data_IF_747815675693
#
_entry.id   IF_747815675693
#
_cell.length_a   1.000
_cell.length_b   1.000
_cell.length_c   1.000
_cell.angle_alpha   90.00
_cell.angle_beta   90.00
_cell.angle_gamma   90.00
#
_symmetry.space_group_name_H-M   'P 1'
#
loop_
_entity.id
_entity.type
_entity.pdbx_description
1 polymer ?
#
# COMPACT_ATOMS: atom_id res chain seq x y z
N UNK A 1 25.77 -8.82 27.31
CA UNK A 1 25.31 -8.30 26.72
C UNK A 1 25.52 -8.17 25.30
N UNK A 2 25.35 -8.32 23.96
CA UNK A 2 25.64 -8.68 22.89
C UNK A 2 24.59 -7.68 22.15
N UNK A 3 25.02 -6.78 21.70
CA UNK A 3 24.42 -5.35 20.68
C UNK A 3 24.22 -6.15 19.63
N UNK A 4 22.86 -6.51 19.10
CA UNK A 4 22.29 -6.79 17.77
C UNK A 4 22.56 -5.68 17.07
N UNK A 5 23.61 -5.80 16.03
CA UNK A 5 23.94 -4.88 15.21
C UNK A 5 22.59 -5.04 14.04
N UNK A 6 22.15 -4.00 14.45
CA UNK A 6 20.63 -3.19 13.08
C UNK A 6 21.26 -3.73 12.12
N UNK A 7 20.70 -4.84 11.00
CA UNK A 7 20.83 -4.33 9.91
C UNK A 7 20.03 -2.96 9.43
N UNK A 8 21.27 -1.91 9.42
CA UNK A 8 20.42 -0.79 8.51
C UNK A 8 19.51 -0.72 7.43
N UNK A 9 18.12 -0.86 7.35
CA UNK A 9 17.81 -0.75 6.52
C UNK A 9 17.72 0.15 5.46
N UNK A 10 18.88 0.30 4.46
CA UNK A 10 19.10 1.49 3.18
C UNK A 10 18.32 1.30 1.84
N UNK A 11 17.41 2.23 2.49
CA UNK A 11 16.18 2.98 1.13
C UNK A 11 17.71 3.39 0.01
N UNK A 12 18.24 3.14 -1.16
CA UNK A 12 18.46 3.42 -2.27
C UNK A 12 17.77 4.87 -2.88
N UNK A 13 18.08 5.92 -3.40
CA UNK A 13 17.66 6.74 -4.06
C UNK A 13 17.42 6.65 -5.30
N UNK A 14 15.60 6.18 -5.29
CA UNK A 14 14.82 5.88 -6.27
C UNK A 14 14.77 7.41 -7.56
N UNK A 15 14.78 6.48 -8.98
CA UNK A 15 14.89 7.15 -10.17
C UNK A 15 13.42 8.14 -10.17
N UNK A 16 12.58 7.40 -9.92
CA UNK A 16 10.82 7.64 -9.81
C UNK A 16 10.29 7.08 -8.89
N UNK A 17 9.96 7.96 -7.63
CA UNK A 17 9.14 8.13 -6.75
C UNK A 17 7.39 7.87 -6.33
N UNK A 18 6.68 7.33 -6.57
CA UNK A 18 5.58 7.64 -6.84
C UNK A 18 4.74 7.89 -5.52
N UNK A 19 4.49 8.97 -5.14
CA UNK A 19 3.66 9.20 -3.62
C UNK A 19 1.71 8.83 -4.03
N UNK A 20 1.34 8.00 -3.41
CA UNK A 20 -0.18 7.38 -3.14
C UNK A 20 -0.51 8.91 -2.14
N UNK A 21 -1.30 9.63 -2.66
CA UNK A 21 -2.50 10.39 -1.87
C UNK A 21 -3.20 9.62 -1.00
N UNK A 22 -3.74 8.77 -0.12
CA UNK A 22 -4.12 8.04 0.80
C UNK A 22 -4.72 8.89 1.94
N UNK A 23 -4.02 10.28 2.21
CA UNK A 23 -4.11 11.13 3.56
C UNK A 23 -5.40 11.83 3.00
N UNK A 24 -4.86 12.80 1.83
CA UNK A 24 -5.88 14.46 2.33
C UNK A 24 -7.20 14.09 2.38
N UNK A 25 -7.78 13.37 1.37
CA UNK A 25 -9.22 12.78 1.41
C UNK A 25 -9.61 12.21 3.27
N UNK A 26 -9.01 11.92 3.52
CA UNK A 26 -8.97 11.14 4.79
C UNK A 26 -8.92 12.13 5.85
N UNK A 27 -7.91 12.87 6.06
CA UNK A 27 -7.52 13.65 7.07
C UNK A 27 -8.86 14.70 7.19
N UNK A 28 -9.37 15.36 5.63
CA UNK A 28 -10.49 16.04 5.16
C UNK A 28 -11.90 15.85 6.23
N UNK A 29 -12.19 14.55 5.92
CA UNK A 29 -13.20 13.64 6.40
C UNK A 29 -13.33 13.80 8.12
N UNK A 30 -11.96 13.30 8.53
CA UNK A 30 -11.80 13.13 9.90
C UNK A 30 -11.57 14.57 11.04
N UNK A 31 -10.96 15.64 9.85
CA UNK A 31 -10.36 16.35 10.92
C UNK A 31 -11.38 17.84 10.58
N UNK A 32 -11.97 17.67 9.53
CA UNK A 32 -12.73 18.98 8.70
C UNK A 32 -11.53 19.70 7.61
N UNK A 33 -12.38 20.28 6.52
CA UNK A 33 -11.94 19.96 4.86
C UNK A 33 -11.36 21.87 5.24
N UNK A 34 -11.35 22.67 6.38
CA UNK A 34 -10.63 23.60 6.65
C UNK A 34 -9.94 23.59 8.36
N UNK A 35 -9.17 22.36 8.29
CA UNK A 35 -8.55 22.19 9.50
C UNK A 35 -6.87 22.55 9.50
N UNK A 36 -6.24 22.61 10.80
CA UNK A 36 -4.84 22.67 10.41
C UNK A 36 -4.10 21.37 9.75
N UNK A 37 -4.87 20.48 10.03
CA UNK A 37 -4.08 19.21 9.71
C UNK A 37 -4.15 19.41 7.93
N UNK A 38 -5.39 19.49 7.50
CA UNK A 38 -5.59 19.46 5.96
C UNK A 38 -4.51 20.35 5.30
N UNK A 39 -4.71 21.92 5.94
CA UNK A 39 -3.77 22.34 5.48
C UNK A 39 -2.18 21.84 5.30
N UNK A 40 -2.03 21.28 6.65
CA UNK A 40 -0.46 21.03 6.78
C UNK A 40 -0.19 19.83 5.55
N UNK A 41 -1.20 18.76 5.30
CA UNK A 41 -1.30 17.93 4.65
C UNK A 41 -1.14 18.07 3.09
N UNK A 42 -1.74 19.49 2.52
CA UNK A 42 -1.89 19.88 1.03
C UNK A 42 -0.10 20.71 1.46
N UNK A 43 0.48 21.29 2.45
CA UNK A 43 1.94 21.47 1.90
C UNK A 43 2.52 21.01 1.69
N UNK A 44 2.72 19.90 2.64
CA UNK A 44 3.19 18.32 2.65
C UNK A 44 3.37 17.79 0.98
N UNK A 45 2.71 17.64 0.14
CA UNK A 45 2.21 17.22 -0.69
C UNK A 45 2.48 18.01 -2.03
N UNK A 46 1.96 19.31 -1.57
CA UNK A 46 3.30 20.48 -2.72
C UNK A 46 4.44 21.08 -2.69
N UNK A 47 4.78 20.03 -1.08
CA UNK A 47 6.20 20.63 -1.15
C UNK A 47 6.84 19.17 -2.16
N UNK A 48 6.68 17.57 -1.69
CA UNK A 48 6.74 16.61 -2.88
C UNK A 48 7.02 16.68 -3.99
N UNK A 49 5.47 17.69 -4.65
CA UNK A 49 5.89 17.70 -5.97
C UNK A 49 6.56 18.74 -6.56
N UNK A 50 7.31 19.59 -5.94
CA UNK A 50 8.63 20.43 -6.21
C UNK A 50 9.80 19.71 -6.97
N UNK A 51 9.83 18.11 -6.58
CA UNK A 51 10.53 17.71 -7.49
C UNK A 51 9.78 16.60 -8.68
N UNK A 52 8.95 17.58 -9.57
CA UNK A 52 8.26 17.27 -10.58
C UNK A 52 9.19 15.89 -11.58
N UNK A 53 10.59 15.88 -11.74
CA UNK A 53 11.33 14.97 -12.33
C UNK A 53 11.10 13.69 -11.87
N UNK A 54 11.44 13.64 -10.34
CA UNK A 54 11.36 12.20 -9.72
C UNK A 54 10.61 11.91 -8.95
N UNK A 55 9.50 12.88 -8.28
CA UNK A 55 8.12 12.74 -7.93
C UNK A 55 6.92 12.48 -8.63
N UNK A 56 5.79 11.74 -8.45
CA UNK A 56 4.73 11.55 -8.97
C UNK A 56 3.78 11.57 -7.73
N UNK A 57 2.72 12.50 -8.09
CA UNK A 57 1.80 12.54 -6.52
C UNK A 57 0.62 11.23 -7.39
N UNK A 58 -0.17 10.61 -6.74
CA UNK A 58 -1.12 9.88 -7.42
C UNK A 58 -2.47 9.85 -6.58
N UNK A 59 -3.63 10.38 -6.59
CA UNK A 59 -4.77 10.28 -6.35
C UNK A 59 -5.45 9.29 -6.34
N UNK A 60 -5.77 8.67 -5.12
CA UNK A 60 -7.15 7.46 -5.59
C UNK A 60 -7.85 7.09 -6.40
N UNK A 61 -8.51 8.46 -6.69
CA UNK A 61 -9.44 8.89 -7.58
C UNK A 61 -8.91 8.66 -9.20
N UNK A 62 -7.84 8.58 -9.77
CA UNK A 62 -7.42 8.64 -10.43
C UNK A 62 -6.64 6.96 -11.03
N UNK A 63 -6.47 6.49 -9.73
CA UNK A 63 -5.81 5.05 -10.14
C UNK A 63 -7.12 4.13 -10.27
N UNK A 64 -8.23 4.21 -9.32
CA UNK A 64 -9.70 3.92 -9.59
C UNK A 64 -9.75 3.91 -10.86
N UNK A 65 -9.89 5.31 -11.83
CA UNK A 65 -10.54 5.14 -12.77
C UNK A 65 -9.44 4.41 -14.06
N UNK A 66 -7.87 4.47 -14.01
CA UNK A 66 -7.13 3.98 -14.65
C UNK A 66 -7.50 2.18 -14.44
N UNK A 67 -7.60 1.81 -13.56
CA UNK A 67 -7.97 0.11 -13.01
C UNK A 67 -9.12 -0.02 -14.06
N UNK A 68 -10.66 0.70 -14.00
CA UNK A 68 -11.58 0.63 -14.70
C UNK A 68 -11.18 0.80 -15.79
N UNK A 69 -10.97 1.85 -17.01
CA UNK A 69 -10.51 1.69 -18.20
C UNK A 69 -10.21 0.56 -18.56
N UNK A 70 -9.32 0.09 -18.11
CA UNK A 70 -8.92 -1.30 -18.47
C UNK A 70 -9.40 -2.39 -19.32
N UNK A 71 -10.83 -2.29 -18.74
CA UNK A 71 -11.98 -3.13 -19.30
C UNK A 71 -12.93 -3.20 -18.41
N UNK A 72 -14.01 -3.61 -18.86
CA UNK A 72 -15.50 -3.97 -17.85
C UNK A 72 -15.40 -5.42 -17.23
N UNK A 73 -16.05 -5.66 -16.04
CA UNK A 73 -16.07 -7.01 -15.87
C UNK A 73 -17.42 -7.39 -15.27
N UNK A 74 -18.49 -8.44 -15.80
CA UNK A 74 -18.94 -8.98 -14.60
C UNK A 74 -18.78 -9.09 -13.14
N UNK A 75 -19.46 -8.69 -11.63
CA UNK A 75 -19.88 -8.64 -11.12
C UNK A 75 -18.99 -9.91 -10.49
N UNK A 76 -17.99 -9.97 -9.55
CA UNK A 76 -17.21 -11.17 -9.04
C UNK A 76 -18.25 -11.65 -7.70
N UNK A 77 -18.59 -12.67 -7.83
CA UNK A 77 -19.00 -13.56 -6.59
C UNK A 77 -18.28 -13.31 -5.42
N UNK A 78 -17.10 -12.72 -4.92
CA UNK A 78 -16.38 -12.56 -3.61
C UNK A 78 -15.18 -11.73 -4.03
N UNK A 79 -14.93 -10.89 -3.16
CA UNK A 79 -13.71 -9.59 -3.56
C UNK A 79 -12.91 -9.67 -2.04
N UNK A 80 -11.61 -10.33 -2.41
CA UNK A 80 -10.77 -10.80 -1.04
C UNK A 80 -9.46 -9.33 -1.05
N UNK A 81 -10.04 -8.15 -0.33
CA UNK A 81 -9.18 -7.18 -0.11
C UNK A 81 -8.15 -7.70 1.27
N UNK A 82 -6.65 -7.17 0.24
CA UNK A 82 -5.76 -7.32 1.79
C UNK A 82 -5.49 -6.49 2.43
N UNK A 83 -5.07 -6.59 3.66
CA UNK A 83 -5.55 -6.05 4.65
C UNK A 83 -6.79 -4.24 4.57
N UNK A 84 -6.73 -3.55 5.22
CA UNK A 84 -7.49 -2.37 5.37
C UNK A 84 -7.30 -1.61 4.05
N UNK A 85 -6.18 -1.52 3.25
CA UNK A 85 -5.90 -1.03 1.84
C UNK A 85 -6.53 -1.45 1.11
N UNK A 86 -6.07 -2.69 0.74
CA UNK A 86 -6.83 -3.63 -0.52
C UNK A 86 -8.53 -3.82 -0.28
N UNK A 87 -9.22 -3.76 1.12
CA UNK A 87 -10.50 -3.52 1.28
C UNK A 87 -11.25 -2.27 0.94
N UNK A 88 -10.68 -1.22 1.40
CA UNK A 88 -10.96 0.36 0.88
C UNK A 88 -10.52 0.52 -0.64
N UNK A 89 -9.70 -0.23 -1.44
CA UNK A 89 -9.58 -0.06 -2.92
C UNK A 89 -10.81 -1.32 -3.65
N UNK A 90 -10.95 -2.11 -2.93
CA UNK A 90 -12.42 -2.64 -3.35
C UNK A 90 -13.10 -2.07 -3.31
N UNK A 91 -13.59 -1.72 -2.18
CA UNK A 91 -14.61 -0.88 -1.98
C UNK A 91 -15.01 0.11 -3.03
N UNK A 92 -13.91 1.01 -3.38
CA UNK A 92 -14.06 2.18 -4.40
C UNK A 92 -14.00 1.89 -5.80
N UNK A 93 -13.26 0.37 -6.06
CA UNK A 93 -14.01 0.21 -7.49
C UNK A 93 -15.58 -0.67 -7.29
N UNK A 94 -15.65 -0.97 -6.15
CA UNK A 94 -17.21 -1.23 -6.41
C UNK A 94 -18.31 -0.40 -6.46
N UNK A 95 -17.71 0.78 -6.09
CA UNK A 95 -18.41 2.05 -5.90
C UNK A 95 -18.31 2.86 -7.45
N UNK A 96 -17.41 2.94 -8.16
CA UNK A 96 -17.47 3.35 -9.43
C UNK A 96 -17.80 2.03 -10.53
N UNK A 97 -17.41 0.75 -10.43
CA UNK A 97 -17.79 -0.10 -11.34
C UNK A 97 -18.93 -1.22 -11.19
N UNK A 98 -19.07 -1.03 -9.68
CA UNK A 98 -20.05 -2.50 -9.29
C UNK A 98 -19.56 -4.09 -9.22
N UNK A 99 -18.32 -3.82 -9.94
CA UNK A 99 -17.38 -5.29 -9.68
C UNK A 99 -17.67 -6.24 -8.21
N UNK A 100 -17.17 -5.50 -7.24
CA UNK A 100 -17.51 -6.00 -6.04
C UNK A 100 -18.55 -6.32 -4.99
N UNK A 101 -19.75 -6.60 -5.08
CA UNK A 101 -20.82 -6.30 -4.70
C UNK A 101 -20.77 -7.60 -2.80
N UNK A 102 -19.73 -7.69 -3.05
CA UNK A 102 -19.31 -8.73 -1.78
C UNK A 102 -17.65 -8.30 -1.45
N UNK A 103 -17.46 -8.07 -0.17
CA UNK A 103 -15.90 -8.21 0.16
C UNK A 103 -15.57 -8.40 1.64
N UNK A 104 -14.41 -9.21 1.35
CA UNK A 104 -13.82 -10.09 2.51
C UNK A 104 -12.86 -9.22 3.00
N UNK A 105 -12.34 -9.33 3.97
CA UNK A 105 -11.37 -8.24 4.50
C UNK A 105 -10.04 -10.08 4.42
N UNK A 106 -9.23 -9.83 4.23
CA UNK A 106 -8.09 -10.63 4.73
C UNK A 106 -7.12 -9.85 5.36
N UNK A 107 -6.44 -10.03 6.62
CA UNK A 107 -6.05 -9.66 7.64
C UNK A 107 -4.54 -9.61 7.55
N UNK A 108 -3.62 -9.70 6.50
CA UNK A 108 -2.37 -9.76 5.95
C UNK A 108 -1.33 -8.08 5.71
N UNK A 109 -0.44 -8.31 6.45
CA UNK A 109 0.99 -7.19 6.42
C UNK A 109 2.08 -8.24 6.11
N UNK A 110 2.83 -6.98 5.85
CA UNK A 110 4.21 -7.04 5.89
C UNK A 110 5.42 -6.58 7.08
N UNK A 111 5.93 -7.61 7.54
CA UNK A 111 6.87 -7.21 8.53
C UNK A 111 8.27 -7.40 8.50
N UNK A 112 9.18 -6.62 9.34
CA UNK A 112 10.43 -6.45 8.77
C UNK A 112 10.99 -8.12 9.31
N UNK A 113 11.81 -8.98 9.07
CA UNK A 113 12.13 -10.29 9.07
C UNK A 113 13.54 -9.94 10.48
N UNK A 114 13.63 -8.98 10.58
CA UNK A 114 15.02 -8.78 11.14
C UNK A 114 16.85 -9.07 10.06
N UNK A 115 16.62 -9.41 9.55
CA UNK A 115 17.54 -9.50 8.41
C UNK A 115 17.75 -9.13 6.93
N UNK A 116 17.08 -7.68 6.57
CA UNK A 116 16.96 -7.05 5.53
C UNK A 116 15.72 -7.63 4.70
N UNK A 117 15.18 -8.24 5.09
CA UNK A 117 13.43 -8.90 4.22
C UNK A 117 12.25 -8.66 4.69
N UNK A 118 11.45 -9.07 4.11
CA UNK A 118 9.84 -8.84 4.73
C UNK A 118 9.60 -10.60 4.21
N UNK A 119 8.72 -10.69 6.07
CA UNK A 119 7.44 -11.64 6.19
C UNK A 119 6.13 -11.43 5.68
N UNK A 120 5.30 -12.30 5.34
CA UNK A 120 3.85 -11.61 5.76
C UNK A 120 3.50 -12.58 6.66
N UNK A 121 2.50 -11.80 7.19
CA UNK A 121 2.32 -11.82 9.01
C UNK A 121 0.86 -11.65 8.93
N UNK A 122 -0.43 -12.68 9.69
CA UNK A 122 -1.22 -12.43 9.84
C UNK A 122 -1.41 -11.60 10.78
N UNK A 123 -2.50 -10.83 10.21
CA UNK A 123 -2.99 -9.63 11.35
C UNK A 123 -4.41 -9.25 12.07
N UNK A 124 -5.35 -10.91 11.69
CA UNK A 124 -6.47 -11.47 12.43
C UNK A 124 -6.25 -12.62 13.08
N UNK A 125 -7.10 -13.51 13.97
CA UNK A 125 -6.55 -14.90 13.93
C UNK A 125 -6.99 -16.05 13.19
N UNK A 126 -5.90 -17.01 13.02
CA UNK A 126 -5.83 -17.64 12.12
C UNK A 126 -4.72 -17.11 11.17
N UNK A 127 -4.48 -18.34 10.44
CA UNK A 127 -3.74 -18.08 9.24
C UNK A 127 -4.29 -18.22 8.07
N UNK A 128 -3.18 -17.44 7.20
CA UNK A 128 -4.11 -17.45 5.34
C UNK A 128 -5.06 -18.43 5.16
N UNK A 129 -4.69 -19.31 5.08
CA UNK A 129 -5.60 -20.93 4.90
C UNK A 129 -7.28 -20.46 5.80
N UNK A 130 -6.78 -20.02 7.01
CA UNK A 130 -8.32 -20.15 7.79
C UNK A 130 -9.21 -19.08 7.47
N UNK A 131 -7.94 -17.91 7.13
CA UNK A 131 -9.12 -16.66 6.63
C UNK A 131 -10.01 -17.30 4.94
N UNK A 132 -8.99 -18.06 4.55
CA UNK A 132 -9.80 -18.46 3.38
C UNK A 132 -10.95 -19.53 3.19
N UNK A 133 -11.09 -20.15 4.29
CA UNK A 133 -12.41 -20.43 4.49
C UNK A 133 -13.67 -20.24 4.01
N UNK A 134 -14.23 -21.24 3.35
CA UNK A 134 -15.64 -21.09 2.12
C UNK A 134 -15.47 -20.20 0.93
N UNK A 135 -14.20 -19.91 0.93
CA UNK A 135 -13.81 -19.26 -0.49
C UNK A 135 -13.49 -19.82 -1.72
N UNK A 136 -12.99 -21.39 -1.50
CA UNK A 136 -13.54 -22.11 -2.75
C UNK A 136 -14.50 -22.36 -3.49
N UNK A 137 -15.63 -22.43 -3.02
CA UNK A 137 -16.52 -22.67 -3.50
C UNK A 137 -17.24 -21.43 -4.67
N UNK A 138 -16.70 -20.70 -4.28
CA UNK A 138 -17.14 -18.93 -5.33
C UNK A 138 -17.37 -19.47 -6.33
N UNK A 139 -18.10 -18.84 -6.92
CA UNK A 139 -18.13 -18.91 -8.82
C UNK A 139 -17.15 -17.89 -9.27
N UNK A 140 -16.88 -16.21 -8.94
CA UNK A 140 -15.87 -15.78 -8.99
C UNK A 140 -15.11 -15.21 -8.25
N UNK A 141 -13.95 -15.08 -8.25
CA UNK A 141 -12.87 -14.21 -7.15
C UNK A 141 -12.21 -13.08 -7.45
N UNK A 142 -11.84 -11.85 -7.00
CA UNK A 142 -11.09 -11.56 -6.67
C UNK A 142 -10.29 -11.02 -5.58
N UNK A 143 -9.06 -10.95 -5.89
CA UNK A 143 -7.94 -10.11 -4.78
C UNK A 143 -7.72 -8.85 -5.39
N UNK A 144 -7.55 -8.05 -4.21
CA UNK A 144 -7.73 -6.73 -4.18
C UNK A 144 -6.63 -6.28 -3.45
N UNK A 145 -5.50 -5.63 -4.10
CA UNK A 145 -4.50 -4.45 -2.91
C UNK A 145 -4.70 -3.03 -3.18
N UNK A 146 -3.86 -2.22 -2.76
CA UNK A 146 -3.25 -1.04 -3.06
C UNK A 146 -2.33 -1.12 -3.67
N UNK A 147 -1.58 -2.00 -3.36
CA UNK A 147 0.44 -1.70 -3.84
C UNK A 147 1.16 -3.08 -4.32
N UNK A 148 0.84 -3.45 -5.53
CA UNK A 148 1.71 -4.95 -5.70
C UNK A 148 3.27 -4.02 -5.83
N UNK A 149 4.34 -3.78 -4.61
CA UNK A 149 5.53 -3.65 -4.98
C UNK A 149 6.62 -4.97 -5.27
N UNK A 150 6.72 -5.76 -4.00
CA UNK A 150 7.04 -7.03 -4.37
C UNK A 150 6.39 -8.24 -4.92
N UNK A 151 5.07 -7.75 -4.68
CA UNK A 151 4.06 -9.02 -4.64
C UNK A 151 3.66 -10.44 -3.76
N UNK A 152 4.27 -9.82 -2.85
CA UNK A 152 4.67 -10.65 -1.64
C UNK A 152 3.21 -11.25 -1.20
N UNK A 153 2.87 -10.47 -0.42
CA UNK A 153 1.41 -10.48 0.37
C UNK A 153 0.65 -10.95 -1.02
N UNK A 154 -0.19 -10.23 -2.06
CA UNK A 154 -0.75 -11.06 -2.72
C UNK A 154 -0.65 -12.35 -3.36
N UNK A 155 0.67 -12.64 -3.59
CA UNK A 155 1.38 -14.38 -4.38
C UNK A 155 0.73 -15.20 -3.22
N UNK A 156 0.59 -14.29 -1.71
CA UNK A 156 0.34 -15.57 -0.34
C UNK A 156 -0.72 -16.14 -0.77
N UNK A 157 -1.42 -14.62 -0.84
CA UNK A 157 -3.29 -15.08 -0.71
C UNK A 157 -4.02 -15.85 -1.76
N UNK A 158 -2.90 -15.62 -2.94
CA UNK A 158 -3.71 -16.19 -4.48
C UNK A 158 -2.79 -18.46 -4.28
N UNK A 159 -1.30 -17.78 -3.60
CA UNK A 159 -1.37 -19.74 -3.53
C UNK A 159 -1.89 -20.10 -2.29
N UNK A 160 -2.59 -19.90 -1.75
CA UNK A 160 -3.07 -20.27 -0.54
C UNK A 160 -4.65 -20.70 -1.18
N UNK A 161 -5.22 -19.99 -2.28
CA UNK A 161 -6.35 -20.53 -3.34
C UNK A 161 -5.89 -22.19 -3.08
N UNK A 162 -7.03 -23.03 -3.13
CA UNK A 162 -7.05 -23.67 -4.00
C UNK A 162 -6.95 -24.03 -6.10
N UNK A 163 -6.60 -25.02 -6.57
CA UNK A 163 -6.18 -24.68 -7.61
C UNK A 163 -7.78 -24.32 -8.38
N UNK A 164 -8.61 -25.38 -8.53
CA UNK A 164 -9.41 -25.07 -9.09
C UNK A 164 -10.58 -23.67 -8.75
N UNK A 165 -9.96 -23.06 -7.21
CA UNK A 165 -10.24 -21.00 -7.29
C UNK A 165 -9.39 -20.76 -7.69
N UNK A 166 -8.22 -20.61 -8.02
CA UNK A 166 -7.23 -19.96 -8.53
C UNK A 166 -7.69 -19.52 -9.96
N UNK A 167 -7.88 -20.66 -10.78
CA UNK A 167 -8.50 -20.45 -12.21
C UNK A 167 -9.26 -19.67 -12.50
N UNK A 168 -10.30 -19.13 -11.36
CA UNK A 168 -11.52 -18.38 -11.54
C UNK A 168 -11.41 -17.23 -10.26
N UNK A 169 -10.14 -16.89 -10.26
CA UNK A 169 -9.76 -15.47 -9.70
C UNK A 169 -8.90 -14.77 -10.79
N UNK A 170 -9.25 -13.53 -10.59
CA UNK A 170 -8.42 -12.13 -10.71
C UNK A 170 -8.30 -11.17 -10.27
N UNK A 171 -6.54 -10.80 -10.11
CA UNK A 171 -6.38 -9.97 -9.03
C UNK A 171 -6.37 -7.99 -9.70
N UNK A 172 -6.25 -7.86 -8.38
CA UNK A 172 -6.48 -5.90 -8.46
C UNK A 172 -5.80 -5.35 -8.17
N UNK A 173 -5.29 -4.31 -8.66
CA UNK A 173 -4.44 -3.43 -7.31
C UNK A 173 -3.93 -2.01 -8.59
N UNK A 174 -3.93 -0.98 -7.31
CA UNK A 174 -4.38 0.32 -8.17
C UNK A 174 -2.98 0.91 -9.01
N UNK A 175 -1.54 0.58 -8.35
CA UNK A 175 0.05 0.60 -8.80
C UNK A 175 0.86 -0.83 -8.57
N UNK A 176 1.57 -0.74 -9.15
CA UNK A 176 2.59 -1.84 -8.83
C UNK A 176 3.96 -1.60 -10.09
N UNK A 177 4.96 -2.42 -9.15
CA UNK A 177 6.53 -2.59 -10.31
C UNK A 177 5.96 -3.63 -11.09
N UNK A 178 6.10 -3.12 -12.62
CA UNK A 178 5.95 -3.89 -13.17
C UNK A 178 6.43 -5.34 -13.36
N UNK A 179 7.71 -5.73 -13.23
CA UNK A 179 8.35 -6.97 -12.35
C UNK A 179 7.32 -7.59 -11.80
N UNK A 180 6.98 -7.16 -10.35
CA UNK A 180 6.41 -7.64 -9.59
C UNK A 180 5.20 -7.73 -10.01
N UNK A 181 4.20 -6.86 -10.83
CA UNK A 181 3.04 -7.32 -11.52
C UNK A 181 3.05 -8.69 -12.21
N UNK A 182 4.29 -8.85 -12.93
CA UNK A 182 4.00 -10.19 -13.65
C UNK A 182 4.75 -10.78 -13.04
N UNK A 183 5.29 -11.49 -11.80
CA UNK A 183 5.50 -12.46 -10.95
C UNK A 183 3.78 -12.76 -10.56
N UNK A 184 3.12 -12.04 -10.34
CA UNK A 184 1.28 -12.12 -9.72
C UNK A 184 0.47 -12.46 -10.85
N UNK A 185 0.87 -12.37 -12.11
CA UNK A 185 0.30 -12.82 -13.41
C UNK A 185 0.57 -14.07 -14.07
N UNK A 186 1.69 -14.52 -13.52
CA UNK A 186 2.30 -15.97 -13.43
C UNK A 186 1.17 -17.00 -12.21
N UNK A 187 0.57 -16.64 -11.82
CA UNK A 187 -0.52 -17.33 -10.89
C UNK A 187 -1.84 -17.06 -11.37
N UNK A 188 -2.63 -15.75 -11.69
CA UNK A 188 -3.85 -15.35 -11.86
C UNK A 188 -3.72 -14.21 -12.74
N UNK A 189 -4.44 -13.86 -13.87
CA UNK A 189 -4.56 -12.66 -14.26
C UNK A 189 -4.89 -11.34 -13.48
N UNK A 190 -4.03 -10.60 -13.41
CA UNK A 190 -4.17 -9.00 -12.78
C UNK A 190 -4.36 -7.84 -13.84
N UNK A 191 -5.28 -7.14 -13.17
CA UNK A 191 -5.62 -5.76 -13.90
C UNK A 191 -4.77 -4.67 -12.59
N UNK A 192 -3.91 -3.50 -13.09
CA UNK A 192 -2.98 -2.41 -12.64
C UNK A 192 -3.14 -1.18 -12.88
N UNK A 193 -3.70 -0.78 -12.26
CA UNK A 193 -4.35 1.03 -12.79
C UNK A 193 -2.82 1.96 -12.94
N UNK A 194 -1.74 1.37 -12.62
CA UNK A 194 -0.15 1.96 -13.34
C UNK A 194 0.78 0.83 -12.89
N UNK A 195 1.62 0.40 -13.97
CA UNK A 195 2.33 -0.84 -14.37
C UNK A 195 4.26 0.11 -14.05
N UNK A 196 4.61 0.67 -13.01
CA UNK A 196 5.92 0.98 -12.99
C UNK A 196 6.93 0.61 -13.86
N UNK A 197 7.72 0.91 -14.62
CA UNK A 197 8.94 -0.42 -15.31
C UNK A 197 10.40 0.11 -14.52
N UNK A 198 11.03 -0.75 -14.97
CA UNK A 198 12.18 -0.52 -13.89
C UNK A 198 12.13 -1.54 -12.33
N UNK A 199 13.39 -1.39 -12.00
CA UNK A 199 13.85 -2.34 -10.63
C UNK A 199 13.43 -1.83 -9.30
N UNK A 200 12.56 -2.31 -8.85
CA UNK A 200 12.22 -2.03 -7.49
C UNK A 200 13.72 -1.44 -6.59
N UNK A 201 13.20 -0.50 -5.95
CA UNK A 201 14.00 0.52 -4.86
C UNK A 201 15.03 1.42 -5.79
N UNK A 202 15.59 0.98 -6.55
CA UNK A 202 16.29 1.96 -7.44
C UNK A 202 16.04 2.62 -8.85
N UNK A 203 15.18 1.73 -9.54
CA UNK A 203 14.66 2.35 -9.92
C UNK A 203 13.08 3.52 -10.34
N UNK A 204 12.40 2.60 -9.26
CA UNK A 204 11.09 3.02 -9.20
C UNK A 204 10.57 2.51 -7.19
N UNK A 205 9.90 3.60 -6.65
CA UNK A 205 9.35 3.18 -5.32
C UNK A 205 8.04 3.92 -5.15
N UNK A 206 7.15 2.67 -4.41
CA UNK A 206 5.82 3.42 -4.28
C UNK A 206 5.69 3.82 -2.38
N UNK A 207 5.24 4.98 -2.31
CA UNK A 207 5.10 5.39 -0.81
C UNK A 207 3.91 5.65 -0.79
N UNK A 208 3.14 5.78 0.69
CA UNK A 208 1.79 5.85 0.89
C UNK A 208 1.69 7.46 1.42
N UNK A 209 1.03 8.31 0.73
CA UNK A 209 1.08 9.60 2.30
C UNK A 209 1.09 9.49 3.91
N UNK A 210 0.17 8.51 3.54
CA UNK A 210 -0.38 8.11 5.07
C UNK A 210 0.93 7.19 6.24
N UNK A 211 1.56 6.94 5.71
CA UNK A 211 2.60 6.49 5.83
C UNK A 211 3.74 7.46 5.81
N UNK A 212 3.90 8.68 5.16
CA UNK A 212 5.00 9.32 5.37
C UNK A 212 4.83 9.76 7.09
N UNK A 213 3.58 9.91 7.84
CA UNK A 213 3.07 10.44 9.16
C UNK A 213 2.45 9.83 9.82
N UNK A 214 2.03 8.16 9.52
CA UNK A 214 1.20 7.87 10.46
C UNK A 214 2.59 6.41 11.15
N UNK A 215 2.75 6.10 12.41
CA UNK A 215 3.32 4.98 13.28
C UNK A 215 2.59 3.54 12.37
N UNK A 216 2.49 3.62 11.47
CA UNK A 216 1.71 2.08 10.64
C UNK A 216 2.54 1.58 9.52
N UNK A 217 3.25 2.45 9.01
CA UNK A 217 3.50 1.89 8.05
C UNK A 217 4.73 0.70 7.72
N UNK A 218 5.72 0.71 9.00
CA UNK A 218 7.02 0.11 9.15
C UNK A 218 6.68 -0.90 10.17
N UNK A 219 6.22 -2.07 10.31
CA UNK A 219 5.99 -3.08 11.34
C UNK A 219 7.50 -3.80 11.21
N UNK A 220 7.28 -4.47 13.10
CA UNK A 220 8.69 -4.93 13.13
C UNK A 220 8.44 -5.67 14.42
N UNK A 221 8.60 -7.21 14.33
CA UNK A 221 8.54 -8.16 15.17
C UNK A 221 8.46 -7.68 16.95
N UNK A 222 7.88 -7.91 17.51
CA UNK A 222 7.69 -7.36 18.93
C UNK A 222 7.97 -5.60 19.28
N UNK A 223 7.47 -4.55 18.22
CA UNK A 223 8.19 -3.62 18.39
C UNK A 223 6.93 -2.87 18.14
N UNK A 224 6.65 -1.23 19.00
CA UNK A 224 5.87 -0.54 18.15
C UNK A 224 6.51 -0.31 16.46
N UNK A 225 5.15 -0.38 16.07
CA UNK A 225 5.37 0.26 14.45
C UNK A 225 5.87 1.20 13.78
N UNK A 226 6.70 2.17 12.72
CA UNK A 226 6.80 2.95 12.75
C UNK A 226 6.04 3.91 11.52
N UNK A 227 6.19 5.46 11.53
CA UNK A 227 6.01 6.12 10.03
C UNK A 227 7.43 5.86 9.40
N UNK A 228 7.39 6.60 8.44
CA UNK A 228 8.75 6.73 7.44
C UNK A 228 9.05 7.73 8.07
N UNK A 229 8.56 9.46 8.30
CA UNK A 229 9.73 9.92 9.03
C UNK A 229 10.05 9.49 10.40
N UNK A 230 10.14 8.19 11.29
CA UNK A 230 10.89 7.57 12.29
C UNK A 230 12.07 7.07 11.50
N UNK A 231 12.67 7.04 10.10
CA UNK A 231 13.68 6.57 9.34
C UNK A 231 14.16 8.12 8.65
N UNK A 232 14.78 9.04 9.16
CA UNK A 232 15.37 10.10 8.56
C UNK A 232 16.15 9.56 7.13
N UNK A 233 16.71 8.86 7.50
CA UNK A 233 17.75 7.94 6.04
C UNK A 233 16.94 7.79 4.97
N UNK A 234 15.54 7.13 5.22
CA UNK A 234 14.25 6.92 4.21
C UNK A 234 14.16 8.36 3.45
N UNK A 235 14.04 9.34 4.72
CA UNK A 235 13.06 10.82 4.11
C UNK A 235 14.39 11.36 2.99
N UNK A 236 15.72 10.97 3.72
CA UNK A 236 16.88 11.78 2.91
C UNK A 236 16.94 11.06 1.29
N UNK A 237 16.79 9.70 1.23
CA UNK A 237 17.22 8.82 0.16
C UNK A 237 16.04 9.30 -0.61
N UNK A 238 14.26 9.60 -0.37
CA UNK A 238 13.65 9.84 -1.18
C UNK A 238 13.52 10.95 -1.60
N UNK A 239 13.59 12.27 -1.00
CA UNK A 239 13.56 13.53 -0.85
C UNK A 239 15.11 14.19 -0.79
N UNK A 240 16.04 14.32 -1.49
CA UNK A 240 17.49 14.84 -0.88
C UNK A 240 17.64 16.09 -0.47
N UNK A 241 16.85 17.01 -1.32
CA UNK A 241 17.02 18.57 -1.74
C UNK A 241 16.38 18.99 -1.08
N UNK A 242 15.56 18.38 -0.40
CA UNK A 242 13.98 19.15 0.66
C UNK A 242 13.79 18.30 2.32
N UNK A 243 14.83 16.84 2.71
CA UNK A 243 14.04 16.17 3.62
C UNK A 243 14.06 17.00 4.79
N UNK A 244 14.55 17.60 5.09
CA UNK A 244 14.60 18.20 6.04
C UNK A 244 13.21 19.39 6.75
N UNK A 245 13.07 19.88 5.18
CA UNK A 245 11.36 20.34 5.49
C UNK A 245 10.73 19.29 5.62
N UNK A 246 10.74 18.07 4.78
CA UNK A 246 9.65 17.21 4.58
C UNK A 246 9.73 16.55 5.69
N UNK A 247 10.90 15.81 6.54
CA UNK A 247 10.76 15.51 8.11
C UNK A 247 9.84 16.37 9.02
N UNK A 248 10.60 17.59 8.95
CA UNK A 248 9.50 18.52 9.90
C UNK A 248 7.91 18.78 9.38
N UNK A 249 7.52 19.02 8.58
CA UNK A 249 5.97 18.80 8.02
C UNK A 249 5.55 16.81 8.76
N UNK A 250 6.14 16.23 8.32
CA UNK A 250 5.68 15.24 8.86
C UNK A 250 5.29 14.96 10.02
N UNK A 251 6.37 15.41 11.13
CA UNK A 251 5.98 15.20 12.36
C UNK A 251 5.39 16.30 13.02
N UNK A 252 5.17 17.51 12.42
CA UNK A 252 3.79 18.20 12.78
C UNK A 252 2.58 17.38 12.69
N UNK A 253 2.71 17.04 11.59
CA UNK A 253 1.23 16.32 10.81
C UNK A 253 1.20 15.20 12.22
N UNK A 254 2.28 14.23 11.91
CA UNK A 254 2.08 13.15 13.27
C UNK A 254 1.13 13.56 14.91
N UNK A 255 2.04 14.73 15.10
CA UNK A 255 1.62 15.23 16.73
C UNK A 255 -0.05 15.66 16.49
N UNK A 256 -0.72 15.79 15.29
CA UNK A 256 -2.01 16.52 15.28
C UNK A 256 -3.12 15.08 14.82
N UNK A 257 -2.21 14.38 14.04
CA UNK A 257 -3.37 13.54 13.54
C UNK A 257 -2.99 12.08 14.82
N UNK A 258 -1.87 11.50 15.51
CA UNK A 258 -1.55 11.27 16.39
C UNK A 258 -1.31 11.90 18.02
N UNK A 259 -2.50 12.10 18.42
CA UNK A 259 -2.16 12.55 19.78
C UNK A 259 -1.65 11.53 20.81
N UNK A 260 -0.19 12.03 21.68
CA UNK A 260 -0.14 11.29 22.32
C UNK A 260 -0.98 10.92 23.52
N UNK A 261 -1.23 9.49 23.80
CA UNK A 261 -2.31 9.23 24.45
C UNK A 261 -2.04 9.61 25.65
N UNK A 262 -2.15 10.72 26.57
CA UNK A 262 -2.24 10.09 27.83
C UNK A 262 -2.95 9.49 28.67
#
# INVERSE_FOLDING_TARGET
MSAADGAEYTQPTPRLLYVHDDLTDEVARREGAGSPAVALTRDLLALLARDAERVRILTVGEQVERVVAQGDHAPFALALGIGAAGQRVAEALHARAGWFPRIRRIGLTREEDGRGGYRVVSTEPGDVPAQLDGVADQASLAVVDDTVFSGLTMRAVIAALPEAARRRTRAFCLRGVAESIATVAALCPITAGVAAPGRRLDDVSFINASGLVRRVAIRRAGQPPLAFFDRPEWIRAWFPGQHAKVLALCQRLNVLLEPSRT
#
